data_IF_413299210133
#
_entry.id   IF_413299210133
#
_cell.length_a   1.000
_cell.length_b   1.000
_cell.length_c   1.000
_cell.angle_alpha   90.00
_cell.angle_beta   90.00
_cell.angle_gamma   90.00
#
_symmetry.space_group_name_H-M   'P 1'
#
loop_
_entity.id
_entity.type
_entity.pdbx_description
1 polymer ?
#
# COMPACT_ATOMS: atom_id res chain seq x y z
N UNK A 1 12.02 55.11 3.06
CA UNK A 1 10.45 54.70 2.95
C UNK A 1 10.29 53.60 2.68
N UNK A 2 8.94 52.75 2.66
CA UNK A 2 8.32 51.64 2.57
C UNK A 2 9.07 50.42 2.92
N UNK A 3 8.49 49.71 3.81
CA UNK A 3 8.58 48.27 4.17
C UNK A 3 7.67 46.86 3.63
N UNK A 4 7.99 46.18 3.60
CA UNK A 4 7.15 44.87 2.67
C UNK A 4 7.39 43.44 3.82
N UNK A 5 5.79 42.83 3.86
CA UNK A 5 5.16 42.45 5.56
C UNK A 5 5.88 41.09 4.98
N UNK A 6 5.95 40.58 6.21
CA UNK A 6 6.23 39.50 6.68
C UNK A 6 4.42 38.71 6.84
N UNK A 7 3.83 38.26 6.15
CA UNK A 7 2.34 37.53 6.81
C UNK A 7 2.59 36.10 7.38
N UNK A 8 2.80 36.19 8.80
CA UNK A 8 2.37 35.57 9.28
C UNK A 8 1.31 34.69 9.75
N UNK A 9 1.24 33.33 9.45
CA UNK A 9 -0.23 33.06 9.31
C UNK A 9 -0.61 32.33 11.40
N UNK A 10 -1.15 33.23 11.80
CA UNK A 10 -1.86 33.00 13.15
C UNK A 10 -3.02 32.03 13.26
N UNK A 11 -2.44 31.19 13.77
CA UNK A 11 -3.39 29.76 14.14
C UNK A 11 -4.64 30.21 15.21
N UNK A 12 -5.92 29.98 15.36
CA UNK A 12 -6.34 30.15 16.75
C UNK A 12 -6.11 29.13 17.78
N UNK A 13 -5.81 29.06 19.05
CA UNK A 13 -5.32 28.47 19.80
C UNK A 13 -7.03 27.95 20.04
N UNK A 14 -7.22 26.77 20.01
CA UNK A 14 -8.76 26.72 20.90
C UNK A 14 -8.47 26.21 22.18
N UNK A 15 -8.53 26.69 23.01
CA UNK A 15 -9.07 26.65 24.37
C UNK A 15 -9.60 25.68 25.29
N UNK A 16 -9.06 24.87 26.00
CA UNK A 16 -9.66 24.00 26.76
C UNK A 16 -11.08 24.67 27.68
N UNK A 17 -11.68 23.31 27.74
CA UNK A 17 -12.94 23.43 28.12
C UNK A 17 -13.43 22.61 28.81
N UNK A 18 -12.56 21.28 29.93
CA UNK A 18 -13.19 20.02 30.73
C UNK A 18 -14.44 20.55 31.78
N UNK A 19 -15.70 20.32 32.03
CA UNK A 19 -16.50 20.50 32.51
C UNK A 19 -16.19 19.04 33.51
N UNK A 20 -16.12 19.33 34.91
CA UNK A 20 -15.81 18.43 35.99
C UNK A 20 -17.44 17.53 36.29
N UNK A 21 -17.20 15.95 36.42
CA UNK A 21 -17.76 15.70 37.17
C UNK A 21 -19.50 16.05 38.07
N UNK A 22 -20.48 15.48 37.78
CA UNK A 22 -21.51 14.88 38.66
C UNK A 22 -22.54 13.48 38.49
N UNK A 23 -21.50 12.35 39.54
CA UNK A 23 -22.11 11.27 39.45
C UNK A 23 -24.37 11.32 40.04
N UNK A 24 -25.03 10.38 39.15
CA UNK A 24 -26.03 10.17 40.16
C UNK A 24 -26.78 9.40 39.31
N UNK A 25 -27.18 8.23 40.19
CA UNK A 25 -28.29 6.72 40.73
C UNK A 25 -28.94 6.65 39.54
N UNK A 26 -29.17 5.30 39.29
CA UNK A 26 -30.01 4.62 39.37
C UNK A 26 -31.47 4.98 38.59
N UNK A 27 -32.19 4.15 37.67
CA UNK A 27 -33.08 3.95 37.31
C UNK A 27 -33.15 3.71 35.57
N UNK A 28 -34.13 1.89 35.99
CA UNK A 28 -34.37 1.29 35.04
C UNK A 28 -35.25 1.99 34.27
N UNK A 29 -35.42 1.45 32.83
CA UNK A 29 -36.59 1.50 31.82
C UNK A 29 -35.90 0.69 30.50
N UNK A 30 -36.29 -0.37 30.33
CA UNK A 30 -36.92 -0.46 28.71
C UNK A 30 -37.73 -0.13 27.76
N UNK A 31 -37.09 0.63 27.08
CA UNK A 31 -38.21 0.63 25.35
C UNK A 31 -37.51 0.16 24.18
N UNK A 32 -37.88 -0.35 23.55
CA UNK A 32 -38.25 -0.98 22.30
C UNK A 32 -37.77 -0.46 21.28
N UNK A 33 -36.91 -0.91 20.49
CA UNK A 33 -36.96 -0.84 18.87
C UNK A 33 -36.74 0.05 17.71
N UNK A 34 -35.49 -0.37 17.39
CA UNK A 34 -36.07 0.84 16.03
C UNK A 34 -34.49 -0.14 15.26
N UNK A 35 -35.05 -1.07 14.36
CA UNK A 35 -33.99 -1.92 13.33
C UNK A 35 -34.07 -1.37 12.29
N UNK A 36 -33.35 -0.11 11.32
CA UNK A 36 -33.32 0.44 9.86
C UNK A 36 -33.23 -1.05 8.74
N UNK A 37 -34.10 -1.54 8.82
CA UNK A 37 -34.19 -1.94 7.61
C UNK A 37 -34.30 -1.50 6.29
N UNK A 38 -33.49 -1.09 5.20
CA UNK A 38 -33.37 -0.71 4.07
C UNK A 38 -34.01 -1.86 2.74
N UNK A 39 -34.76 -1.93 2.94
CA UNK A 39 -35.76 -2.67 1.76
C UNK A 39 -36.45 -1.41 0.58
N UNK A 40 -35.90 -1.71 -0.60
CA UNK A 40 -35.77 -1.27 -1.73
C UNK A 40 -35.70 -2.06 -2.28
N UNK A 41 -37.02 -2.86 -3.22
CA UNK A 41 -37.58 -3.73 -4.42
C UNK A 41 -36.85 -4.11 -5.29
N UNK A 42 -36.97 -5.62 -5.12
CA UNK A 42 -37.29 -6.21 -6.36
C UNK A 42 -37.93 -5.66 -7.49
N UNK A 43 -36.86 -5.30 -8.89
CA UNK A 43 -37.86 -5.15 -10.07
C UNK A 43 -37.04 -6.29 -11.23
N UNK A 44 -37.87 -7.06 -11.11
CA UNK A 44 -37.96 -7.93 -12.31
C UNK A 44 -38.37 -7.52 -13.80
N UNK A 45 -37.11 -7.70 -14.47
CA UNK A 45 -37.36 -7.41 -15.83
C UNK A 45 -36.85 -8.47 -16.87
N UNK A 46 -37.63 -9.19 -17.62
CA UNK A 46 -37.31 -10.45 -17.88
C UNK A 46 -36.73 -9.59 -19.54
N UNK A 47 -35.96 -10.80 -20.35
CA UNK A 47 -35.80 -10.03 -22.11
C UNK A 47 -35.88 -8.96 -22.80
N UNK A 48 -34.65 -9.20 -23.27
CA UNK A 48 -34.64 -9.16 -24.73
C UNK A 48 -33.10 -8.85 -24.99
N UNK A 49 -32.58 -10.73 -25.65
CA UNK A 49 -31.44 -10.85 -26.07
C UNK A 49 -31.73 -9.76 -27.52
N UNK A 50 -30.85 -8.63 -27.92
CA UNK A 50 -29.95 -8.00 -28.64
C UNK A 50 -28.47 -8.52 -28.55
N UNK A 51 -28.29 -9.44 -30.07
CA UNK A 51 -26.62 -9.45 -30.00
C UNK A 51 -26.57 -8.14 -30.72
N UNK A 52 -25.85 -7.18 -30.02
CA UNK A 52 -24.84 -6.04 -30.71
C UNK A 52 -23.53 -6.47 -30.52
N UNK A 53 -23.47 -6.90 -31.91
CA UNK A 53 -22.34 -6.96 -32.47
C UNK A 53 -21.26 -6.34 -32.48
N UNK A 54 -19.91 -6.13 -31.89
CA UNK A 54 -19.20 -5.60 -31.53
C UNK A 54 -18.56 -4.81 -32.96
N UNK A 55 -18.53 -3.49 -32.49
CA UNK A 55 -18.55 -2.25 -33.40
C UNK A 55 -17.36 -1.62 -32.48
N UNK A 56 -15.99 -1.80 -32.92
CA UNK A 56 -14.66 -0.86 -32.30
C UNK A 56 -15.26 0.44 -32.90
N UNK A 57 -15.70 1.51 -31.52
CA UNK A 57 -15.53 2.62 -32.05
C UNK A 57 -14.34 3.65 -31.67
N UNK A 58 -14.01 4.39 -32.68
CA UNK A 58 -12.44 4.89 -32.67
C UNK A 58 -12.88 6.23 -31.10
N UNK A 59 -13.48 6.14 -30.55
CA UNK A 59 -13.43 6.98 -29.14
C UNK A 59 -12.92 6.18 -27.86
N UNK A 60 -12.82 4.99 -28.35
CA UNK A 60 -12.01 4.01 -26.60
C UNK A 60 -10.42 3.82 -26.50
N UNK A 61 -9.69 4.37 -28.06
CA UNK A 61 -8.53 4.42 -27.92
C UNK A 61 -8.22 5.35 -27.87
N UNK A 62 -8.93 6.82 -28.02
CA UNK A 62 -8.93 7.85 -27.35
C UNK A 62 -8.82 8.09 -25.93
N UNK A 63 -9.84 7.30 -25.29
CA UNK A 63 -10.19 6.95 -23.65
C UNK A 63 -8.31 6.91 -22.36
N UNK A 64 -7.70 5.83 -23.86
CA UNK A 64 -6.06 5.41 -23.18
C UNK A 64 -5.37 6.55 -22.97
N UNK A 65 -5.02 7.56 -24.21
CA UNK A 65 -4.38 8.85 -24.32
C UNK A 65 -4.79 9.77 -23.19
N UNK A 66 -5.55 9.54 -22.65
CA UNK A 66 -5.81 10.88 -21.49
C UNK A 66 -5.53 10.23 -19.88
N UNK A 67 -5.25 9.06 -19.57
CA UNK A 67 -4.96 8.23 -18.43
C UNK A 67 -3.82 8.56 -17.94
N UNK A 68 -3.53 8.70 -17.21
CA UNK A 68 -2.33 9.32 -16.52
C UNK A 68 -1.12 7.83 -16.18
N UNK A 69 -0.11 8.02 -16.17
CA UNK A 69 0.82 6.52 -15.55
C UNK A 69 0.71 6.78 -14.07
N UNK A 70 1.18 5.72 -13.63
CA UNK A 70 0.99 5.65 -12.21
C UNK A 70 2.08 5.39 -11.63
N UNK A 71 2.22 6.08 -9.89
CA UNK A 71 3.58 6.09 -9.83
C UNK A 71 3.95 4.62 -9.29
N UNK A 72 4.98 4.00 -9.61
CA UNK A 72 5.48 2.44 -9.38
C UNK A 72 5.53 2.01 -8.26
N UNK A 73 5.24 0.95 -7.75
CA UNK A 73 5.45 0.27 -6.29
C UNK A 73 7.49 0.27 -6.44
N UNK A 74 7.88 0.96 -5.17
CA UNK A 74 9.07 1.17 -4.78
C UNK A 74 9.86 -0.31 -4.65
N UNK A 75 10.14 -1.08 -5.39
CA UNK A 75 11.05 -2.13 -4.81
C UNK A 75 12.09 -2.29 -3.49
N UNK A 76 12.63 -2.95 -2.50
CA UNK A 76 13.55 -2.28 -1.13
C UNK A 76 14.29 -3.59 -1.08
N UNK A 77 15.33 -3.41 -0.58
CA UNK A 77 16.31 -4.40 -0.42
C UNK A 77 15.80 -5.03 0.60
N UNK A 78 15.60 -6.90 0.70
CA UNK A 78 14.72 -7.95 0.98
C UNK A 78 15.86 -8.28 2.08
N UNK A 79 15.90 -8.97 2.94
CA UNK A 79 17.25 -9.30 4.00
C UNK A 79 16.14 -10.02 4.94
N UNK A 80 16.64 -11.51 5.24
CA UNK A 80 16.15 -12.62 6.12
C UNK A 80 16.93 -12.18 7.57
N UNK A 81 15.81 -12.57 8.65
CA UNK A 81 16.79 -12.46 10.06
C UNK A 81 15.47 -13.26 10.83
N UNK A 82 16.03 -13.87 11.70
CA UNK A 82 15.91 -14.91 12.57
C UNK A 82 15.27 -14.13 14.40
N UNK A 83 14.31 -14.43 14.89
CA UNK A 83 14.03 -13.68 16.06
C UNK A 83 12.49 -14.25 16.88
N UNK A 84 12.80 -14.09 18.38
CA UNK A 84 11.53 -14.57 19.33
C UNK A 84 10.43 -13.64 19.38
N UNK A 85 9.66 -14.03 19.56
CA UNK A 85 7.99 -13.31 19.10
C UNK A 85 8.07 -13.07 20.79
N UNK A 86 8.31 -11.51 21.54
CA UNK A 86 8.03 -11.40 22.67
C UNK A 86 6.56 -11.13 23.09
N UNK A 87 5.84 -10.45 22.56
CA UNK A 87 4.27 -9.60 22.97
C UNK A 87 3.48 -9.64 21.37
N UNK A 88 2.02 -10.23 21.62
CA UNK A 88 1.42 -10.55 20.46
C UNK A 88 -0.03 -9.73 21.30
N UNK A 89 -0.82 -9.81 19.95
CA UNK A 89 -2.04 -8.82 20.73
C UNK A 89 -2.03 -7.47 21.56
N UNK A 90 -0.88 -7.08 21.49
CA UNK A 90 -0.77 -5.55 21.57
C UNK A 90 -1.28 -4.62 20.45
N UNK A 91 -1.21 -5.44 19.21
CA UNK A 91 -1.04 -4.39 17.90
C UNK A 91 -2.19 -5.40 17.09
N UNK A 92 -2.83 -4.59 16.32
CA UNK A 92 -3.32 -5.88 15.14
C UNK A 92 -2.46 -6.12 14.23
N UNK A 93 -2.57 -7.28 13.89
CA UNK A 93 -1.87 -7.74 12.75
C UNK A 93 -0.21 -7.43 12.76
N UNK A 94 0.39 -7.46 14.05
CA UNK A 94 1.88 -6.76 14.43
C UNK A 94 2.22 -7.26 15.59
N UNK A 95 3.16 -7.53 15.55
CA UNK A 95 3.91 -8.74 17.06
C UNK A 95 5.17 -7.74 17.21
N UNK A 96 6.01 -7.82 17.97
CA UNK A 96 7.07 -7.55 18.77
C UNK A 96 7.83 -8.58 19.19
N UNK A 97 9.09 -8.51 17.85
CA UNK A 97 10.24 -9.65 18.23
C UNK A 97 11.53 -9.70 18.68
N UNK A 98 12.04 -10.15 19.37
CA UNK A 98 13.43 -9.69 19.80
C UNK A 98 14.48 -10.64 18.69
N UNK A 99 15.63 -9.95 18.24
CA UNK A 99 16.57 -10.65 17.29
C UNK A 99 17.85 -10.43 18.54
N UNK A 100 18.54 -11.59 18.74
CA UNK A 100 19.87 -11.70 19.36
C UNK A 100 20.84 -11.97 18.30
N UNK A 101 21.75 -11.10 18.41
CA UNK A 101 23.14 -10.59 17.55
C UNK A 101 24.33 -10.26 18.30
N UNK A 102 25.43 -10.87 18.14
CA UNK A 102 26.58 -10.06 18.57
C UNK A 102 27.68 -9.10 18.48
N UNK A 103 27.63 -8.16 18.92
CA UNK A 103 28.43 -6.64 18.64
C UNK A 103 29.48 -6.98 19.17
N UNK A 104 30.79 -6.60 18.29
CA UNK A 104 32.28 -6.33 18.64
C UNK A 104 32.68 -5.51 19.60
N UNK A 105 33.05 -5.35 20.80
CA UNK A 105 33.38 -3.91 21.48
C UNK A 105 34.74 -3.94 20.99
N UNK A 106 34.93 -3.17 20.41
CA UNK A 106 36.42 -2.56 19.98
C UNK A 106 37.65 -2.04 21.15
N UNK A 107 37.26 -2.12 22.30
CA UNK A 107 38.11 -1.30 23.55
C UNK A 107 38.21 -2.95 23.96
N UNK A 108 37.65 -3.43 24.49
CA UNK A 108 37.68 -5.09 25.17
C UNK A 108 38.79 -6.02 23.90
N UNK A 109 38.35 -5.95 22.73
CA UNK A 109 38.51 -6.74 21.69
C UNK A 109 37.34 -8.51 22.11
N UNK A 110 36.15 -8.27 22.18
CA UNK A 110 35.22 -9.50 22.52
C UNK A 110 34.09 -8.99 22.06
N UNK A 111 33.17 -10.08 21.40
CA UNK A 111 32.34 -9.87 21.13
C UNK A 111 31.11 -10.07 22.36
N UNK A 112 29.61 -9.60 22.48
CA UNK A 112 28.77 -9.43 23.31
C UNK A 112 27.33 -9.76 22.82
N UNK A 113 26.92 -10.75 23.54
CA UNK A 113 25.57 -10.87 23.47
C UNK A 113 24.45 -8.96 23.06
N UNK A 114 23.91 -8.72 22.15
CA UNK A 114 23.08 -7.57 22.43
C UNK A 114 21.12 -8.18 21.65
N UNK A 115 20.21 -7.63 22.17
CA UNK A 115 19.46 -7.43 21.79
C UNK A 115 18.44 -6.74 20.94
N UNK A 116 18.08 -6.91 19.69
CA UNK A 116 16.93 -5.52 19.18
C UNK A 116 15.63 -5.81 18.48
N UNK A 117 14.98 -5.12 19.46
CA UNK A 117 13.25 -4.91 19.71
C UNK A 117 12.97 -4.73 17.66
N UNK A 118 11.93 -5.70 16.92
CA UNK A 118 11.76 -5.33 15.77
C UNK A 118 9.72 -5.18 15.73
N UNK A 119 9.45 -4.13 14.57
CA UNK A 119 8.15 -4.51 14.90
C UNK A 119 7.82 -5.15 13.62
N UNK A 120 7.15 -6.40 13.41
CA UNK A 120 7.00 -6.67 12.51
C UNK A 120 5.78 -7.38 12.03
N UNK A 121 5.00 -6.99 10.63
CA UNK A 121 3.73 -7.31 10.29
C UNK A 121 3.55 -8.57 10.19
N UNK A 122 2.24 -9.18 10.79
CA UNK A 122 1.49 -10.23 10.86
C UNK A 122 0.16 -10.48 10.49
N UNK A 123 0.14 -10.44 8.49
CA UNK A 123 -1.10 -9.86 7.72
C UNK A 123 -1.91 -10.92 8.62
N UNK A 124 -2.41 -12.19 8.97
CA UNK A 124 -3.42 -13.36 9.40
C UNK A 124 -3.68 -13.96 10.92
N UNK A 125 -2.72 -12.57 11.74
CA UNK A 125 -2.44 -13.10 12.77
C UNK A 125 -1.70 -14.36 14.00
N UNK A 126 -1.41 -15.21 13.01
CA UNK A 126 -0.83 -16.49 12.96
C UNK A 126 0.17 -17.25 14.44
N UNK A 127 0.92 -15.85 14.83
CA UNK A 127 1.36 -16.27 15.83
C UNK A 127 1.45 -15.80 17.35
N UNK A 128 1.98 -16.65 18.38
CA UNK A 128 1.97 -16.71 19.49
C UNK A 128 3.60 -15.95 20.22
N UNK A 129 3.51 -15.68 21.26
CA UNK A 129 4.13 -15.17 22.30
C UNK A 129 4.93 -16.21 22.32
N UNK A 130 6.50 -16.27 22.14
CA UNK A 130 7.41 -17.49 22.50
C UNK A 130 7.55 -17.84 21.40
N UNK A 131 7.09 -18.16 20.03
CA UNK A 131 7.20 -18.31 18.88
C UNK A 131 8.42 -17.76 18.40
N UNK A 132 9.71 -18.66 17.53
CA UNK A 132 10.52 -18.16 17.15
C UNK A 132 10.39 -18.67 15.48
N UNK A 133 10.19 -17.43 14.98
CA UNK A 133 9.84 -16.39 13.67
C UNK A 133 11.23 -16.12 12.64
N UNK A 134 10.96 -16.50 11.19
CA UNK A 134 12.01 -15.89 10.47
C UNK A 134 10.86 -14.55 9.70
N UNK A 135 11.63 -13.77 9.40
CA UNK A 135 11.04 -12.43 9.20
C UNK A 135 11.76 -11.69 8.22
N UNK A 136 11.27 -10.71 7.22
CA UNK A 136 12.28 -10.02 6.05
C UNK A 136 11.96 -9.05 6.32
N UNK A 137 13.33 -7.60 6.00
CA UNK A 137 12.89 -6.73 5.93
C UNK A 137 12.69 -6.05 4.65
N UNK A 138 11.90 -4.78 3.96
CA UNK A 138 11.95 -4.46 2.67
C UNK A 138 10.00 -4.40 2.33
N UNK A 139 9.30 -4.47 3.39
CA UNK A 139 8.31 -4.41 3.22
C UNK A 139 7.36 -3.57 3.93
N UNK A 140 7.81 -2.11 3.98
CA UNK A 140 6.45 -0.78 5.22
C UNK A 140 5.69 -0.81 4.85
N UNK A 141 5.33 -0.86 6.09
CA UNK A 141 3.69 -1.09 5.78
C UNK A 141 3.45 0.55 6.64
N UNK A 142 4.06 1.01 8.36
CA UNK A 142 3.84 1.97 8.81
C UNK A 142 4.92 2.59 8.89
N UNK A 143 5.31 3.82 10.04
CA UNK A 143 6.33 4.58 9.90
C UNK A 143 7.75 3.51 10.82
N UNK A 144 7.11 3.13 11.19
CA UNK A 144 8.19 1.81 12.61
C UNK A 144 7.45 0.03 11.99
N UNK A 145 7.32 0.04 11.04
CA UNK A 145 6.75 -1.60 10.89
C UNK A 145 7.47 -1.51 9.68
N UNK A 146 8.80 -2.00 9.46
CA UNK A 146 9.52 -2.14 8.24
C UNK A 146 9.54 -3.67 7.60
N UNK A 147 9.25 -4.88 8.95
CA UNK A 147 9.28 -6.03 8.82
C UNK A 147 8.37 -6.89 8.49
N UNK A 148 7.98 -7.95 8.00
CA UNK A 148 6.97 -8.92 7.26
C UNK A 148 7.48 -10.63 7.88
N UNK A 149 6.52 -11.00 8.53
CA UNK A 149 7.08 -12.88 8.80
C UNK A 149 6.71 -13.26 7.46
N UNK A 150 7.90 -14.22 7.38
CA UNK A 150 8.06 -15.26 5.98
C UNK A 150 7.65 -16.45 6.20
N UNK A 151 7.93 -17.07 7.81
CA UNK A 151 8.08 -18.38 8.24
C UNK A 151 7.96 -18.51 9.65
N UNK A 152 7.07 -19.55 10.44
CA UNK A 152 7.30 -20.09 11.76
C UNK A 152 8.35 -20.93 11.38
N UNK A 153 9.34 -21.04 12.38
CA UNK A 153 10.54 -21.93 12.52
C UNK A 153 10.16 -22.86 14.03
N UNK A 154 9.78 -22.81 14.92
CA UNK A 154 9.34 -23.37 16.10
C UNK A 154 8.12 -22.97 16.42
N UNK A 155 6.67 -23.47 16.67
CA UNK A 155 5.70 -22.75 17.13
C UNK A 155 5.64 -23.14 18.86
N UNK A 156 5.33 -22.57 19.50
CA UNK A 156 5.06 -22.28 20.62
C UNK A 156 4.01 -22.53 21.48
N UNK A 157 3.60 -23.71 22.26
CA UNK A 157 2.18 -24.29 22.69
C UNK A 157 1.46 -24.68 21.74
N UNK A 158 0.98 -23.76 20.82
CA UNK A 158 -0.13 -24.36 19.68
C UNK A 158 0.54 -24.81 18.23
N UNK A 159 0.38 -26.09 18.07
CA UNK A 159 1.37 -26.49 17.03
C UNK A 159 0.81 -25.63 15.30
N UNK A 160 1.56 -25.82 14.41
CA UNK A 160 1.10 -25.09 13.17
C UNK A 160 -0.07 -25.03 12.51
N UNK A 161 -0.93 -26.37 12.67
CA UNK A 161 -1.83 -26.77 12.00
C UNK A 161 -3.32 -26.34 12.95
N UNK A 162 -3.39 -25.99 14.15
CA UNK A 162 -4.59 -24.59 14.20
C UNK A 162 -4.51 -23.44 14.31
N UNK A 163 -3.28 -23.21 13.74
CA UNK A 163 -3.24 -21.85 13.67
C UNK A 163 -3.64 -21.45 11.88
N UNK A 164 -4.08 -20.19 11.58
CA UNK A 164 -3.92 -19.48 10.12
C UNK A 164 -2.91 -19.50 9.38
N UNK A 165 -2.74 -19.97 8.06
CA UNK A 165 -0.96 -20.42 7.95
C UNK A 165 -0.50 -18.65 7.22
N UNK A 166 0.69 -18.48 7.01
CA UNK A 166 1.41 -17.32 7.13
C UNK A 166 1.15 -17.09 5.70
N UNK A 167 1.41 -15.80 5.36
CA UNK A 167 1.32 -15.47 4.25
C UNK A 167 2.05 -15.38 3.63
N UNK A 168 2.39 -16.11 1.97
CA UNK A 168 3.72 -15.96 1.14
C UNK A 168 3.92 -14.89 0.31
N UNK A 169 5.23 -14.74 0.18
CA UNK A 169 6.01 -13.47 -0.16
C UNK A 169 5.24 -13.12 -1.59
N UNK A 170 4.83 -13.95 -2.36
CA UNK A 170 3.72 -13.75 -3.70
C UNK A 170 2.62 -13.25 -3.35
N UNK A 171 2.04 -13.71 -2.27
CA UNK A 171 0.70 -13.53 -2.31
C UNK A 171 0.83 -11.95 -1.42
N UNK A 172 1.69 -11.74 -0.54
CA UNK A 172 1.75 -10.14 -0.44
C UNK A 172 2.05 -9.69 -1.33
N UNK A 173 2.86 -9.74 -2.85
CA UNK A 173 2.85 -8.91 -3.72
C UNK A 173 2.18 -8.50 -4.48
N UNK A 174 1.11 -9.72 -4.57
CA UNK A 174 -0.18 -9.61 -5.26
C UNK A 174 -0.91 -8.62 -4.63
N UNK A 175 -1.33 -9.05 -2.84
CA UNK A 175 -2.11 -8.14 -2.48
C UNK A 175 -1.54 -6.74 -2.28
N UNK A 176 -0.12 -6.62 -2.38
CA UNK A 176 0.29 -5.11 -2.44
C UNK A 176 -0.42 -4.17 -3.30
N UNK A 177 0.02 -5.27 -4.94
CA UNK A 177 0.05 -4.82 -6.45
C UNK A 177 -2.18 -4.56 -6.39
N UNK A 178 -2.74 -5.13 -5.79
CA UNK A 178 -3.97 -5.15 -6.11
C UNK A 178 -4.75 -4.06 -5.48
N UNK A 179 -4.26 -3.77 -3.85
CA UNK A 179 -4.37 -2.55 -3.25
C UNK A 179 -4.19 -1.33 -4.26
N UNK A 180 -2.58 -1.11 -4.81
CA UNK A 180 -2.12 -0.15 -5.84
C UNK A 180 -2.77 0.18 -7.01
N UNK A 181 -3.24 -0.74 -7.88
CA UNK A 181 -4.36 -1.15 -8.61
C UNK A 181 -5.55 -0.60 -8.19
N UNK A 182 -6.23 -1.32 -7.21
CA UNK A 182 -7.58 0.05 -7.11
C UNK A 182 -7.81 0.86 -6.36
N UNK A 183 -6.15 1.56 -6.11
CA UNK A 183 -6.41 2.73 -5.79
C UNK A 183 -6.10 3.98 -7.25
N UNK A 184 -5.67 3.15 -8.66
CA UNK A 184 -5.28 3.60 -9.80
C UNK A 184 -6.43 3.96 -10.02
N UNK A 185 -7.43 2.61 -10.36
CA UNK A 185 -8.54 2.88 -10.54
C UNK A 185 -9.74 3.90 -9.96
N UNK A 186 -9.51 3.99 -8.82
CA UNK A 186 -10.67 4.95 -8.33
C UNK A 186 -10.29 6.05 -8.37
N UNK A 187 -8.55 6.46 -8.46
CA UNK A 187 -8.42 7.96 -8.71
C UNK A 187 -8.23 8.14 -10.18
N UNK A 188 -8.24 7.40 -11.00
CA UNK A 188 -8.29 7.80 -12.49
C UNK A 188 -10.05 7.91 -12.77
N UNK A 189 -10.80 7.07 -12.19
CA UNK A 189 -12.44 6.93 -12.31
C UNK A 189 -13.12 8.46 -11.18
N UNK A 190 -12.42 8.91 -10.83
CA UNK A 190 -12.58 10.47 -9.47
C UNK A 190 -11.98 11.31 -11.01
N UNK A 191 -10.82 11.24 -12.06
CA UNK A 191 -10.59 12.33 -12.66
C UNK A 191 -11.23 12.64 -14.42
N UNK A 192 -11.66 11.62 -14.47
CA UNK A 192 -12.28 11.18 -15.67
C UNK A 192 -13.96 11.51 -15.19
N UNK A 193 -14.06 11.43 -13.92
CA UNK A 193 -16.13 11.97 -13.96
C UNK A 193 -16.81 10.50 -14.65
N UNK A 194 -16.16 9.06 -15.35
CA UNK A 194 -16.58 8.13 -15.64
C UNK A 194 -16.13 6.65 -14.92
N UNK A 195 -16.70 5.88 -14.77
CA UNK A 195 -15.94 4.67 -14.24
C UNK A 195 -15.28 4.39 -15.33
N UNK A 196 -14.01 3.81 -15.04
CA UNK A 196 -12.83 3.02 -15.54
C UNK A 196 -13.16 1.46 -15.23
N UNK A 197 -13.39 1.26 -16.65
CA UNK A 197 -13.43 -0.33 -16.30
C UNK A 197 -12.26 -1.15 -17.11
N UNK A 198 -11.28 -2.14 -16.27
CA UNK A 198 -9.92 -2.63 -16.68
C UNK A 198 -10.25 -3.12 -17.72
N UNK A 199 -11.29 -4.13 -17.70
CA UNK A 199 -11.32 -5.65 -18.26
C UNK A 199 -11.71 -4.66 -19.91
N UNK A 200 -12.72 -4.06 -20.47
CA UNK A 200 -12.67 -3.31 -21.17
C UNK A 200 -11.51 -2.93 -21.91
N UNK A 201 -11.10 -1.75 -21.28
CA UNK A 201 -9.79 -1.67 -21.54
C UNK A 201 -8.53 -2.42 -22.10
N UNK A 202 -8.34 -3.71 -21.12
CA UNK A 202 -7.64 -5.02 -21.32
C UNK A 202 -7.94 -5.82 -22.62
N UNK A 203 -9.63 -6.13 -23.17
CA UNK A 203 -9.90 -6.44 -24.42
C UNK A 203 -9.44 -6.01 -25.72
N UNK A 204 -9.48 -4.66 -25.49
CA UNK A 204 -9.39 -3.04 -26.33
C UNK A 204 -7.87 -3.42 -26.79
N UNK A 205 -6.61 -3.93 -26.08
CA UNK A 205 -5.32 -3.99 -26.24
C UNK A 205 -5.09 -5.38 -26.86
N UNK A 206 -5.82 -6.27 -26.92
CA UNK A 206 -6.21 -7.90 -26.92
C UNK A 206 -5.22 -8.37 -26.25
N UNK A 207 -5.10 -8.22 -24.53
CA UNK A 207 -4.49 -8.36 -23.45
C UNK A 207 -5.21 -9.94 -23.46
N UNK A 208 -4.64 -11.08 -22.63
CA UNK A 208 -5.08 -12.43 -22.09
C UNK A 208 -5.94 -12.28 -21.13
N UNK A 209 -7.20 -12.75 -21.33
CA UNK A 209 -8.64 -12.75 -19.74
C UNK A 209 -7.60 -13.67 -18.88
N UNK A 210 -7.68 -12.79 -17.47
CA UNK A 210 -7.13 -13.58 -16.65
C UNK A 210 -5.38 -13.29 -16.10
N UNK A 211 -5.44 -11.99 -16.58
CA UNK A 211 -4.23 -11.03 -16.14
C UNK A 211 -4.48 -10.46 -14.94
N UNK A 212 -3.71 -10.07 -13.85
CA UNK A 212 -3.76 -9.21 -12.53
C UNK A 212 -4.06 -7.99 -13.04
N UNK A 213 -5.06 -7.28 -12.04
CA UNK A 213 -5.53 -5.74 -12.86
C UNK A 213 -4.30 -4.90 -12.57
N UNK A 214 -3.29 -5.05 -11.95
CA UNK A 214 -1.65 -4.34 -11.82
C UNK A 214 -0.86 -4.60 -13.06
N UNK A 215 -0.82 -5.88 -13.71
CA UNK A 215 0.01 -5.93 -14.73
C UNK A 215 -1.08 -5.68 -15.73
N UNK A 216 -2.09 -5.25 -15.93
CA UNK A 216 -2.90 -4.74 -16.76
C UNK A 216 -2.55 -3.44 -17.10
N UNK A 217 -2.69 -2.35 -16.25
CA UNK A 217 -1.98 -1.11 -15.64
C UNK A 217 -0.69 -0.82 -16.30
N UNK A 218 0.47 -1.94 -15.89
CA UNK A 218 1.36 -2.15 -16.40
C UNK A 218 1.58 -2.26 -18.14
N UNK A 219 1.04 -3.03 -18.54
CA UNK A 219 0.91 -2.59 -19.85
C UNK A 219 0.66 -1.55 -20.65
N UNK A 220 -0.53 -1.35 -20.16
CA UNK A 220 -1.43 0.24 -20.51
C UNK A 220 -0.21 1.13 -20.68
N UNK A 221 0.65 1.44 -19.57
CA UNK A 221 1.67 2.43 -19.28
C UNK A 221 2.97 2.12 -19.48
N UNK A 222 3.34 0.86 -20.42
CA UNK A 222 4.30 -0.11 -20.92
C UNK A 222 4.82 1.54 -22.17
N UNK A 223 6.36 2.56 -21.79
CA UNK A 223 6.28 3.17 -22.33
C UNK A 223 6.11 4.66 -22.06
N UNK A 224 5.17 4.67 -21.58
CA UNK A 224 4.86 6.08 -21.04
C UNK A 224 4.99 6.04 -19.32
N UNK A 225 6.14 5.65 -18.96
CA UNK A 225 6.39 6.30 -17.36
C UNK A 225 6.38 7.31 -17.20
N UNK A 226 6.18 7.57 -15.83
CA UNK A 226 5.80 8.76 -15.54
C UNK A 226 7.39 9.04 -14.85
N UNK A 227 7.62 10.06 -15.69
CA UNK A 227 9.06 10.42 -15.74
C UNK A 227 9.37 11.45 -14.75
N UNK A 228 10.64 11.42 -13.30
CA UNK A 228 10.09 12.24 -12.40
C UNK A 228 11.53 13.84 -12.78
N UNK A 229 11.22 14.87 -12.08
CA UNK A 229 11.87 15.55 -12.58
C UNK A 229 13.24 15.56 -12.77
N UNK A 230 13.99 15.00 -11.81
CA UNK A 230 15.56 14.37 -11.61
C UNK A 230 15.16 13.82 -13.31
N UNK A 231 15.06 12.44 -12.94
CA UNK A 231 15.23 11.56 -14.34
C UNK A 231 15.16 12.19 -15.64
N UNK A 232 14.19 12.95 -15.85
CA UNK A 232 14.29 13.73 -16.84
C UNK A 232 15.16 14.34 -16.98
N UNK A 233 15.43 15.60 -16.29
CA UNK A 233 16.81 16.25 -16.54
C UNK A 233 17.96 15.52 -16.91
N UNK A 234 18.37 14.91 -16.39
CA UNK A 234 19.13 13.52 -16.58
C UNK A 234 19.33 12.96 -17.99
N UNK A 235 18.24 12.62 -18.13
CA UNK A 235 17.94 12.40 -19.81
C UNK A 235 18.21 13.38 -20.60
N UNK A 236 17.44 14.56 -20.47
CA UNK A 236 18.17 15.98 -21.03
C UNK A 236 19.54 16.09 -21.26
N UNK A 237 19.99 16.00 -20.36
CA UNK A 237 21.58 15.95 -20.07
C UNK A 237 22.34 15.48 -20.85
N UNK A 238 22.16 14.41 -21.01
CA UNK A 238 23.02 12.53 -21.53
C UNK A 238 22.12 12.23 -23.25
N UNK A 239 20.96 13.45 -23.18
CA UNK A 239 20.69 12.85 -24.90
C UNK A 239 21.18 14.78 -25.37
N UNK A 240 21.00 15.62 -24.88
CA UNK A 240 21.36 16.91 -24.95
C UNK A 240 22.50 17.40 -24.37
N UNK A 241 24.01 17.40 -25.52
CA UNK A 241 24.92 18.24 -25.75
C UNK A 241 26.26 17.35 -26.30
N UNK A 242 27.13 17.71 -26.69
CA UNK A 242 26.53 19.09 -28.01
C UNK A 242 27.39 18.67 -29.08
N UNK A 243 26.53 18.68 -30.32
CA UNK A 243 26.92 19.09 -31.75
C UNK A 243 27.16 20.37 -31.87
N UNK A 244 27.97 21.01 -31.56
CA UNK A 244 28.71 22.52 -32.40
C UNK A 244 30.03 22.31 -31.87
N UNK A 245 30.56 21.86 -32.85
CA UNK A 245 32.18 22.40 -32.88
C UNK A 245 32.11 23.12 -34.14
N UNK A 246 32.55 24.57 -33.79
CA UNK A 246 32.52 25.91 -35.22
C UNK A 246 33.45 25.21 -35.73
N UNK A 247 33.62 24.38 -36.81
CA UNK A 247 34.51 24.06 -38.16
C UNK A 247 34.85 25.48 -38.62
N UNK A 248 35.74 25.63 -39.36
CA UNK A 248 36.07 27.24 -40.01
C UNK A 248 36.08 29.03 -39.45
N UNK A 249 37.72 29.19 -39.00
CA UNK A 249 38.31 29.91 -39.63
C UNK A 249 39.86 29.80 -39.85
N UNK A 250 40.13 30.00 -41.27
CA UNK A 250 41.40 30.11 -41.69
C UNK A 250 41.92 31.52 -41.45
#
# INVERSE_FOLDING_TARGET
MAPNHILRATMPIRSLASPMVQARSTLLQSISQSTRSASTSQSSRNTETSNASSQTTPSELAELKHLQAPALLRSYAYTLKTGTVESVGRMERTVSVIQRHTVWNKQIGKYYPKETRYLVSDPRNSLREGDVIEFSSGAPKSRRVHHVIERIITPFAVPIEDRPAVLSREEREQERERRWAEKYVRRESRRLGKEVNLSQLAESMNIEEGTSDAQIIHQIHKGNERIGKVKKLVLERTTGSPSQTPAEAL
#
